data_IF_432445461984
#
_entry.id   IF_432445461984
#
_cell.length_a   1.000
_cell.length_b   1.000
_cell.length_c   1.000
_cell.angle_alpha   90.00
_cell.angle_beta   90.00
_cell.angle_gamma   90.00
#
_symmetry.space_group_name_H-M   'P 1'
#
loop_
_entity.id
_entity.type
_entity.pdbx_description
1 polymer ?
#
# COMPACT_ATOMS: atom_id res chain seq x y z
N UNK A 1 12.51 21.62 -4.49
CA UNK A 1 12.79 20.45 -3.98
C UNK A 1 12.65 20.02 -2.64
N UNK A 2 12.42 20.56 -1.60
CA UNK A 2 12.15 20.26 -0.48
C UNK A 2 10.43 19.96 0.12
N UNK A 3 9.95 20.48 -1.08
CA UNK A 3 8.24 20.25 -0.85
C UNK A 3 7.72 19.26 -1.44
N UNK A 4 7.90 18.42 -2.32
CA UNK A 4 7.49 17.07 -3.45
C UNK A 4 5.60 17.01 -2.95
N UNK A 5 5.38 16.98 -1.63
CA UNK A 5 3.85 16.65 -1.09
C UNK A 5 3.46 18.06 -0.56
N UNK A 6 4.31 19.37 -0.73
CA UNK A 6 3.44 20.48 -0.35
C UNK A 6 2.23 20.62 -1.40
N UNK A 7 1.32 21.85 -0.49
CA UNK A 7 0.54 22.39 -1.45
C UNK A 7 0.95 22.60 -2.74
N UNK A 8 -0.01 22.35 -3.86
CA UNK A 8 0.00 22.93 -5.62
C UNK A 8 1.80 22.17 -6.06
N UNK A 9 2.01 21.40 -5.41
CA UNK A 9 3.07 20.69 -6.11
C UNK A 9 3.08 20.04 -7.02
N UNK A 10 4.03 19.69 -8.33
CA UNK A 10 3.79 19.52 -9.51
C UNK A 10 2.81 18.72 -9.86
N UNK A 11 2.77 17.33 -9.14
CA UNK A 11 1.67 16.08 -9.14
C UNK A 11 0.40 16.94 -8.83
N UNK A 12 0.17 17.96 -7.73
CA UNK A 12 -1.40 18.58 -7.37
C UNK A 12 -1.89 19.36 -8.64
N UNK A 13 -0.73 20.20 -9.21
CA UNK A 13 -0.80 21.13 -10.35
C UNK A 13 -1.23 20.46 -11.36
N UNK A 14 -0.89 19.30 -12.38
CA UNK A 14 -0.96 18.51 -13.10
C UNK A 14 -2.37 17.82 -12.89
N UNK A 15 -3.29 17.72 -11.84
CA UNK A 15 -4.16 17.35 -11.33
C UNK A 15 -5.33 18.25 -11.04
N UNK A 16 -4.86 19.03 -11.37
CA UNK A 16 -6.30 20.31 -10.68
C UNK A 16 -6.57 20.25 -9.02
N UNK A 17 -5.82 19.84 -8.01
CA UNK A 17 -6.06 19.84 -7.21
C UNK A 17 -4.87 20.69 -5.91
N UNK A 18 -5.68 20.69 -4.72
CA UNK A 18 -4.62 21.24 -3.79
C UNK A 18 -3.31 20.67 -3.47
N UNK A 19 -3.47 19.75 -2.94
CA UNK A 19 -2.92 18.99 -2.33
C UNK A 19 -2.12 17.22 -3.56
N UNK A 20 -1.13 16.84 -3.29
CA UNK A 20 -0.46 15.37 -3.85
C UNK A 20 -1.18 14.63 -3.43
N UNK A 21 -2.28 14.20 -2.90
CA UNK A 21 -2.71 13.62 -2.60
C UNK A 21 -4.15 13.01 -2.95
N UNK A 22 -4.01 11.60 -2.97
CA UNK A 22 -5.28 10.65 -4.28
C UNK A 22 -5.48 9.32 -2.67
N UNK A 23 -7.08 9.62 -2.46
CA UNK A 23 -7.53 8.76 -2.06
C UNK A 23 -7.93 7.72 -3.09
N UNK A 24 -7.58 6.42 -2.19
CA UNK A 24 -7.14 5.34 -3.14
C UNK A 24 -8.66 4.61 -3.60
N UNK A 25 -8.71 3.77 -4.69
CA UNK A 25 -10.09 3.04 -4.88
C UNK A 25 -10.08 1.88 -4.18
N UNK A 26 -10.86 1.75 -3.10
CA UNK A 26 -11.01 1.33 -1.76
C UNK A 26 -12.33 0.20 -2.33
N UNK A 27 -12.51 -1.03 -2.49
CA UNK A 27 -13.73 -2.39 -2.73
C UNK A 27 -14.70 -1.61 -1.67
N UNK A 28 -15.80 -1.70 -1.95
CA UNK A 28 -16.78 -1.12 -1.02
C UNK A 28 -16.99 0.04 0.11
N UNK A 29 -16.03 0.15 -0.15
CA UNK A 29 -16.09 1.95 0.62
C UNK A 29 -16.16 3.12 -0.49
N UNK A 30 -15.14 3.19 -1.62
CA UNK A 30 -14.82 4.33 -2.64
C UNK A 30 -15.90 3.57 -3.53
N UNK A 31 -17.22 3.78 -3.08
CA UNK A 31 -18.27 3.27 -3.70
C UNK A 31 -19.63 4.38 -3.88
N UNK A 32 -19.22 5.46 -3.13
CA UNK A 32 -20.36 6.62 -2.64
C UNK A 32 -19.96 7.87 -3.69
N UNK A 33 -20.45 8.49 -4.39
CA UNK A 33 -20.62 10.26 -5.13
C UNK A 33 -20.11 11.27 -3.73
N UNK A 34 -21.00 11.05 -2.49
CA UNK A 34 -20.46 11.81 -1.44
C UNK A 34 -19.55 11.90 -0.98
N UNK A 35 -18.60 10.72 -0.72
CA UNK A 35 -17.36 10.47 -0.48
C UNK A 35 -16.60 11.03 -1.23
N UNK A 36 -16.73 10.34 -2.52
CA UNK A 36 -15.81 10.95 -3.30
C UNK A 36 -15.65 13.09 -3.58
N UNK A 37 -16.76 13.34 -3.54
CA UNK A 37 -17.10 14.73 -3.53
C UNK A 37 -16.26 15.13 -1.91
N UNK A 38 -16.61 14.68 -0.71
CA UNK A 38 -15.68 14.97 0.50
C UNK A 38 -14.15 14.93 -0.13
N UNK A 39 -13.56 14.35 -0.22
CA UNK A 39 -12.74 14.22 -0.24
C UNK A 39 -11.73 15.46 -1.64
N UNK A 40 -12.71 15.28 -2.73
CA UNK A 40 -12.47 16.80 -3.56
C UNK A 40 -12.43 17.89 -2.97
N UNK A 41 -13.80 18.21 -2.15
CA UNK A 41 -13.86 19.58 -1.62
C UNK A 41 -12.37 19.46 -0.25
N UNK A 42 -11.79 18.52 0.23
CA UNK A 42 -10.66 18.92 1.06
C UNK A 42 -9.52 18.60 0.02
N UNK A 43 -9.59 18.85 -1.37
CA UNK A 43 -8.50 19.07 -2.33
C UNK A 43 -7.71 18.37 -2.49
N UNK A 44 -8.09 16.80 -2.17
CA UNK A 44 -7.62 15.64 -2.57
C UNK A 44 -8.08 15.23 -4.15
N UNK A 45 -7.34 14.44 -4.81
CA UNK A 45 -7.86 13.39 -5.98
C UNK A 45 -8.82 11.88 -5.40
N UNK A 46 -10.45 12.12 -5.35
CA UNK A 46 -10.88 10.81 -5.19
C UNK A 46 -10.64 9.50 -5.93
N UNK A 47 -10.40 8.69 -5.81
CA UNK A 47 -11.04 7.22 -6.61
C UNK A 47 -12.56 6.72 -6.58
N UNK A 48 -12.83 6.55 -7.44
CA UNK A 48 -13.43 5.49 -7.19
C UNK A 48 -13.46 4.26 -7.26
N UNK A 49 -13.73 3.33 -6.65
CA UNK A 49 -13.59 1.68 -7.16
C UNK A 49 -14.94 1.33 -7.87
N UNK A 50 -14.71 0.88 -8.75
CA UNK A 50 -15.79 -0.20 -9.52
C UNK A 50 -15.58 -1.21 -8.96
N UNK A 51 -14.38 -2.19 -9.13
CA UNK A 51 -14.37 -3.46 -8.52
C UNK A 51 -15.06 -4.21 -9.40
N UNK A 52 -16.43 -5.11 -9.35
CA UNK A 52 -17.07 -6.04 -9.26
C UNK A 52 -18.83 -5.49 -9.76
N UNK A 53 -18.78 -4.29 -10.59
CA UNK A 53 -19.80 -3.26 -10.49
C UNK A 53 -20.70 -3.37 -11.64
N UNK A 54 -21.29 -3.74 -12.14
CA UNK A 54 -21.84 -4.12 -13.62
C UNK A 54 -22.33 -2.70 -14.07
N UNK A 55 -22.00 -2.65 -15.55
CA UNK A 55 -22.04 -1.29 -16.29
C UNK A 55 -23.19 -0.50 -15.91
N UNK A 56 -24.59 -0.55 -15.60
CA UNK A 56 -25.77 -0.14 -15.10
C UNK A 56 -25.62 0.86 -14.18
N UNK A 57 -24.55 0.02 -12.66
CA UNK A 57 -24.28 0.58 -11.57
C UNK A 57 -23.00 1.46 -11.89
N UNK A 58 -21.96 1.27 -12.30
CA UNK A 58 -21.01 2.65 -12.73
C UNK A 58 -21.73 3.68 -13.44
N UNK A 59 -22.53 3.44 -13.92
CA UNK A 59 -23.38 4.64 -14.88
C UNK A 59 -23.75 5.86 -13.98
N UNK A 60 -24.47 4.94 -13.38
CA UNK A 60 -25.18 5.89 -12.47
C UNK A 60 -23.88 6.38 -10.85
N UNK A 61 -22.87 5.58 -10.49
CA UNK A 61 -22.09 6.39 -9.56
C UNK A 61 -21.36 7.72 -10.07
N UNK A 62 -20.91 7.09 -11.47
CA UNK A 62 -20.48 8.01 -12.42
C UNK A 62 -20.33 9.34 -12.59
N UNK A 63 -22.13 9.48 -12.96
CA UNK A 63 -22.99 10.16 -13.34
C UNK A 63 -23.33 11.15 -11.94
N UNK A 64 -23.29 10.88 -10.96
CA UNK A 64 -23.42 11.12 -9.82
C UNK A 64 -22.22 11.77 -9.29
N UNK A 65 -21.32 11.32 -9.21
CA UNK A 65 -19.90 11.57 -8.67
C UNK A 65 -19.68 13.13 -9.66
N UNK A 66 -19.62 12.70 -11.08
CA UNK A 66 -19.92 14.42 -12.05
C UNK A 66 -20.47 15.16 -11.41
N UNK A 67 -22.14 15.16 -11.07
CA UNK A 67 -22.46 15.92 -10.79
C UNK A 67 -21.89 16.41 -9.37
N UNK A 68 -21.71 15.58 -8.15
CA UNK A 68 -21.37 15.94 -7.40
C UNK A 68 -20.21 16.47 -7.06
N UNK A 69 -19.42 16.15 -7.68
CA UNK A 69 -17.64 16.82 -7.41
C UNK A 69 -17.94 18.13 -8.66
N UNK A 70 -18.52 18.74 -9.72
CA UNK A 70 -18.34 19.79 -10.43
C UNK A 70 -17.16 19.79 -10.96
N UNK A 71 -17.13 20.93 -11.09
CA UNK A 71 -15.42 21.43 -11.83
C UNK A 71 -14.12 20.59 -11.10
N UNK A 72 -13.88 19.66 -10.21
CA UNK A 72 -13.91 19.25 -9.04
C UNK A 72 -12.81 17.93 -9.91
N UNK A 73 -11.79 17.82 -9.55
CA UNK A 73 -11.46 16.45 -10.38
C UNK A 73 -11.58 15.24 -9.55
N UNK A 74 -11.70 14.00 -10.40
CA UNK A 74 -11.87 12.59 -9.41
C UNK A 74 -11.42 11.71 -10.42
N UNK A 75 -11.32 10.56 -9.92
CA UNK A 75 -11.13 9.32 -11.05
C UNK A 75 -11.92 8.14 -10.22
N UNK A 76 -11.77 6.74 -11.44
CA UNK A 76 -11.90 5.52 -11.31
C UNK A 76 -10.38 4.55 -10.82
N UNK A 77 -10.72 3.60 -10.11
CA UNK A 77 -9.82 2.71 -9.79
C UNK A 77 -10.61 1.29 -10.33
N UNK A 78 -9.95 0.54 -11.84
CA UNK A 78 -10.09 -0.62 -12.14
C UNK A 78 -9.61 -1.63 -11.94
N UNK A 79 -10.30 -2.78 -11.94
CA UNK A 79 -9.20 -4.42 -11.98
C UNK A 79 -9.23 -4.50 -13.12
N UNK A 80 -8.08 -5.09 -13.34
CA UNK A 80 -7.04 -4.96 -14.80
C UNK A 80 -7.59 -6.67 -15.26
N UNK A 81 -7.96 -7.96 -14.01
CA UNK A 81 -7.96 -8.67 -13.98
C UNK A 81 -10.04 -9.44 -14.08
N UNK A 82 -10.73 -8.35 -14.42
CA UNK A 82 -12.03 -8.38 -14.21
C UNK A 82 -12.63 -9.43 -15.54
N UNK A 83 -13.84 -10.05 -15.46
CA UNK A 83 -14.30 -11.03 -16.53
C UNK A 83 -14.09 -10.14 -17.48
N UNK A 84 -14.07 -10.20 -19.17
CA UNK A 84 -13.94 -9.66 -20.28
C UNK A 84 -15.19 -8.96 -20.49
N UNK A 85 -16.34 -9.85 -20.75
CA UNK A 85 -17.59 -9.25 -20.38
C UNK A 85 -17.76 -7.91 -19.65
N UNK A 86 -17.65 -7.91 -18.35
CA UNK A 86 -17.55 -7.06 -17.23
C UNK A 86 -16.81 -5.96 -17.58
N UNK A 87 -15.31 -5.91 -18.13
CA UNK A 87 -14.50 -4.86 -18.38
C UNK A 87 -14.92 -4.29 -19.72
N UNK A 88 -15.87 -5.01 -20.59
CA UNK A 88 -16.36 -4.20 -21.84
C UNK A 88 -17.63 -3.09 -21.35
N UNK A 89 -18.63 -4.41 -20.50
CA UNK A 89 -19.84 -2.85 -19.72
C UNK A 89 -19.02 -1.95 -19.22
N UNK A 90 -18.04 -2.24 -18.21
CA UNK A 90 -17.56 -0.62 -17.75
C UNK A 90 -16.30 0.26 -18.24
N UNK A 91 -15.75 -0.16 -19.71
CA UNK A 91 -15.22 0.64 -20.49
C UNK A 91 -16.05 1.35 -21.87
N UNK A 92 -16.99 0.41 -21.87
CA UNK A 92 -17.91 1.28 -22.29
C UNK A 92 -18.95 2.32 -21.58
N UNK A 93 -19.20 2.32 -20.21
CA UNK A 93 -19.46 3.63 -19.28
C UNK A 93 -18.37 4.79 -19.41
N UNK A 94 -17.21 4.21 -19.75
CA UNK A 94 -15.95 5.25 -19.13
C UNK A 94 -15.95 5.79 -20.64
N UNK A 95 -16.23 5.32 -21.66
CA UNK A 95 -16.08 6.09 -22.86
C UNK A 95 -17.40 7.13 -23.09
N UNK A 96 -18.74 6.86 -22.16
CA UNK A 96 -19.97 7.88 -22.60
C UNK A 96 -19.57 8.93 -21.20
N UNK A 97 -18.89 8.36 -20.18
CA UNK A 97 -18.75 9.49 -18.91
C UNK A 97 -17.13 9.50 -18.53
N UNK A 98 -16.04 9.54 -19.38
CA UNK A 98 -14.67 9.91 -19.02
C UNK A 98 -14.42 10.61 -17.95
N UNK A 99 -13.76 9.36 -16.88
CA UNK A 99 -13.14 10.52 -15.43
C UNK A 99 -12.03 10.94 -15.93
N UNK A 100 -11.35 11.95 -15.89
CA UNK A 100 -9.89 13.14 -15.91
C UNK A 100 -8.67 11.89 -15.30
N UNK A 101 -9.09 11.09 -14.71
CA UNK A 101 -7.77 9.79 -14.14
C UNK A 101 -8.43 8.61 -13.59
N UNK A 102 -7.76 7.76 -14.18
CA UNK A 102 -7.95 6.52 -13.72
C UNK A 102 -6.69 5.99 -12.83
N UNK A 103 -7.08 4.16 -12.82
CA UNK A 103 -5.83 3.43 -11.64
C UNK A 103 -6.71 2.41 -11.89
N UNK A 104 -5.27 1.64 -12.96
CA UNK A 104 -5.79 0.16 -12.96
C UNK A 104 -4.79 -0.58 -11.82
N UNK A 105 -5.69 -1.37 -11.22
CA UNK A 105 -4.80 -2.21 -10.31
C UNK A 105 -4.62 -4.22 -11.08
N UNK A 106 -4.09 -4.40 -10.74
CA UNK A 106 -3.72 -5.67 -11.88
C UNK A 106 -3.26 -5.79 -13.52
N UNK A 107 -3.24 -4.30 -13.90
CA UNK A 107 -3.41 -3.86 -15.08
C UNK A 107 -2.21 -4.38 -16.26
N UNK A 108 -2.41 -3.89 -17.32
CA UNK A 108 -1.14 -4.12 -18.39
C UNK A 108 -0.99 -2.40 -19.01
N UNK A 109 0.53 -1.90 -19.59
CA UNK A 109 0.02 -0.78 -20.11
C UNK A 109 -1.03 -0.47 -21.75
N UNK A 110 -1.43 -1.64 -22.48
CA UNK A 110 -2.19 -1.55 -23.19
C UNK A 110 -3.48 -1.68 -22.94
N UNK A 111 -3.82 -1.86 -21.90
CA UNK A 111 -5.46 -1.57 -21.02
C UNK A 111 -5.56 0.21 -20.41
N UNK A 112 -3.92 0.53 -20.62
CA UNK A 112 -3.95 2.29 -19.92
C UNK A 112 -4.55 2.93 -21.64
N UNK A 113 -4.29 2.39 -22.33
CA UNK A 113 -4.41 3.04 -24.12
C UNK A 113 -5.26 3.48 -24.27
N UNK A 114 -6.52 2.45 -24.17
CA UNK A 114 -7.91 3.38 -24.65
C UNK A 114 -8.38 4.59 -24.14
N UNK A 115 -7.74 4.46 -22.73
CA UNK A 115 -7.93 5.36 -21.15
C UNK A 115 -7.26 6.94 -21.78
N UNK A 116 -6.03 6.82 -21.80
CA UNK A 116 -5.47 7.64 -22.50
C UNK A 116 -6.11 8.39 -23.74
N UNK A 117 -6.22 7.50 -24.62
CA UNK A 117 -6.36 8.04 -25.98
C UNK A 117 -7.86 9.05 -25.88
N UNK A 118 -8.76 8.96 -24.85
CA UNK A 118 -10.22 9.88 -24.63
C UNK A 118 -9.50 10.70 -23.51
N UNK A 119 -7.97 11.30 -23.24
CA UNK A 119 -7.77 11.95 -22.22
C UNK A 119 -7.92 11.70 -20.73
N UNK A 120 -7.78 10.77 -20.91
CA UNK A 120 -7.97 10.17 -18.69
C UNK A 120 -6.50 10.16 -18.20
N UNK A 121 -5.98 10.70 -17.33
CA UNK A 121 -4.52 10.22 -17.07
C UNK A 121 -4.60 9.02 -16.34
N UNK A 122 -3.98 7.98 -16.65
CA UNK A 122 -3.98 6.97 -16.46
C UNK A 122 -3.38 6.31 -15.22
N UNK A 123 -3.03 5.77 -14.57
CA UNK A 123 -1.84 5.06 -13.52
C UNK A 123 -1.95 3.16 -13.20
N UNK A 124 -0.72 3.09 -13.55
CA UNK A 124 -0.72 1.43 -13.28
C UNK A 124 -0.14 1.12 -11.84
N UNK A 125 -0.75 0.18 -11.49
CA UNK A 125 -0.26 -0.59 -9.91
C UNK A 125 0.64 -1.30 -10.75
N UNK A 126 2.10 -1.16 -9.76
CA UNK A 126 3.22 -1.87 -10.02
C UNK A 126 4.29 -2.13 -8.87
N UNK A 127 4.02 -3.59 -8.61
CA UNK A 127 4.16 -4.13 -7.28
C UNK A 127 6.04 -4.82 -7.66
N UNK A 128 6.56 -4.63 -8.33
CA UNK A 128 8.01 -4.87 -8.05
C UNK A 128 8.53 -4.24 -9.34
N UNK A 129 9.97 -4.13 -9.42
CA UNK A 129 10.60 -3.47 -10.49
C UNK A 129 10.80 -3.89 -11.72
N UNK A 130 10.85 -5.23 -11.50
CA UNK A 130 10.34 -6.17 -12.67
C UNK A 130 9.51 -5.28 -13.40
N UNK A 131 8.44 -5.57 -12.98
CA UNK A 131 7.22 -5.17 -13.93
C UNK A 131 7.50 -3.70 -14.48
N UNK A 132 8.13 -2.58 -13.30
CA UNK A 132 8.48 -1.68 -13.62
C UNK A 132 8.66 -1.59 -15.16
N UNK A 133 10.25 -2.41 -15.14
CA UNK A 133 10.81 -1.60 -16.45
C UNK A 133 10.11 -2.43 -17.33
N UNK A 134 9.59 -3.56 -17.20
CA UNK A 134 8.24 -3.72 -18.78
C UNK A 134 7.74 -2.76 -18.77
N UNK A 135 6.92 -2.32 -17.95
CA UNK A 135 6.02 -1.33 -17.98
C UNK A 135 6.68 0.27 -18.80
N UNK A 136 7.53 0.41 -18.20
CA UNK A 136 8.33 1.57 -18.75
C UNK A 136 8.78 1.31 -20.53
N UNK A 137 9.24 0.53 -20.47
CA UNK A 137 9.72 -0.32 -22.25
C UNK A 137 8.07 -0.11 -23.01
N UNK A 138 6.67 -0.48 -22.35
CA UNK A 138 5.82 -0.29 -23.21
C UNK A 138 4.94 0.88 -22.77
N UNK A 139 6.05 2.15 -22.35
CA UNK A 139 5.77 3.16 -22.57
C UNK A 139 4.57 4.24 -21.53
N UNK A 140 4.47 3.42 -20.28
CA UNK A 140 3.87 3.82 -19.22
C UNK A 140 4.83 4.73 -18.36
N UNK A 141 3.53 5.79 -18.37
CA UNK A 141 4.61 6.77 -17.29
C UNK A 141 4.08 7.21 -15.80
N UNK A 142 2.66 7.20 -15.65
CA UNK A 142 1.97 6.96 -14.22
C UNK A 142 2.10 5.40 -13.44
N UNK A 143 2.34 5.64 -11.87
CA UNK A 143 2.58 4.59 -11.34
C UNK A 143 2.32 4.69 -9.99
N UNK A 144 1.52 3.71 -9.69
CA UNK A 144 1.31 3.22 -8.35
C UNK A 144 2.25 2.49 -7.26
N UNK A 145 2.59 2.64 -6.78
CA UNK A 145 3.72 1.74 -5.48
C UNK A 145 3.92 1.50 -4.56
N UNK A 146 2.60 0.28 -4.52
CA UNK A 146 1.72 0.02 -2.99
C UNK A 146 2.58 -1.19 -2.08
N UNK A 147 3.14 -0.59 -1.05
CA UNK A 147 3.62 -1.91 -0.16
C UNK A 147 2.54 -2.42 0.14
N UNK A 148 3.20 -3.53 0.92
CA UNK A 148 2.70 -4.30 2.13
C UNK A 148 2.37 -3.80 3.24
N UNK A 149 1.88 -2.89 3.68
CA UNK A 149 1.83 -2.24 4.84
C UNK A 149 -0.02 -2.00 4.40
N UNK A 150 -1.00 -1.86 3.00
CA UNK A 150 -1.53 -1.70 2.75
C UNK A 150 -3.12 -2.87 3.37
N UNK A 151 -4.59 -2.02 3.52
CA UNK A 151 -5.36 -3.25 3.64
C UNK A 151 -5.80 -3.60 2.25
N UNK A 152 -6.35 -5.16 2.52
CA UNK A 152 -7.12 -6.00 1.46
C UNK A 152 -5.80 -6.65 0.99
N UNK A 153 -5.44 -6.80 -0.47
CA UNK A 153 -4.69 -7.71 -1.12
C UNK A 153 -3.28 -7.13 -1.15
N UNK A 154 -2.23 -8.12 -0.37
CA UNK A 154 -0.84 -7.04 -0.84
C UNK A 154 0.21 -7.60 -1.29
N UNK A 155 0.97 -6.69 -1.52
CA UNK A 155 1.98 -7.57 -2.48
C UNK A 155 3.13 -7.89 -1.49
N UNK A 156 4.90 -8.42 -1.78
CA UNK A 156 5.29 -9.15 -1.00
C UNK A 156 6.17 -8.35 -0.20
N UNK A 157 6.76 -7.25 -0.84
CA UNK A 157 7.51 -6.17 -0.20
C UNK A 157 7.05 -5.19 0.56
N UNK A 158 7.50 -4.56 1.46
CA UNK A 158 7.10 -3.24 2.49
C UNK A 158 7.56 -2.34 1.57
N UNK A 159 6.64 -1.16 2.10
CA UNK A 159 6.88 -0.39 1.16
C UNK A 159 7.72 0.43 1.36
N UNK A 160 8.90 0.60 2.20
CA UNK A 160 10.06 1.25 2.14
C UNK A 160 11.01 0.32 0.85
N UNK A 161 10.96 -0.72 1.26
CA UNK A 161 12.00 -1.70 0.49
C UNK A 161 11.68 -1.15 -1.26
N UNK A 162 10.09 -1.56 -1.28
CA UNK A 162 9.42 -1.55 -2.63
C UNK A 162 9.87 0.21 -3.42
N UNK A 163 9.66 1.35 -2.53
CA UNK A 163 9.83 2.42 -2.98
C UNK A 163 11.39 2.77 -3.33
N UNK A 164 12.30 2.34 -2.56
CA UNK A 164 13.70 2.38 -2.87
C UNK A 164 13.96 2.06 -4.38
N UNK A 165 13.95 0.63 -4.42
CA UNK A 165 14.12 -0.52 -5.41
C UNK A 165 13.68 0.45 -6.73
N UNK A 166 12.30 0.96 -6.58
CA UNK A 166 11.17 1.40 -7.84
C UNK A 166 12.02 2.85 -8.24
N UNK A 167 12.26 3.56 -7.18
CA UNK A 167 12.96 5.37 -7.29
C UNK A 167 14.39 5.27 -7.92
N UNK A 168 15.10 4.01 -7.57
CA UNK A 168 16.06 4.08 -8.51
C UNK A 168 16.43 3.80 -10.01
N UNK A 169 15.13 2.66 -10.00
CA UNK A 169 14.44 2.80 -11.18
C UNK A 169 13.82 3.65 -12.09
N UNK A 170 13.65 4.30 -11.70
CA UNK A 170 12.90 5.79 -12.25
C UNK A 170 14.35 7.15 -12.40
N UNK A 171 15.24 7.00 -11.52
CA UNK A 171 16.26 8.05 -11.38
C UNK A 171 17.17 7.00 -12.97
N UNK A 172 16.85 6.16 -13.07
CA UNK A 172 17.88 5.57 -14.12
C UNK A 172 17.33 5.91 -15.73
N UNK A 173 15.85 6.22 -15.55
CA UNK A 173 15.09 6.50 -17.22
C UNK A 173 15.57 8.07 -17.23
N UNK A 174 15.54 7.63 -18.99
CA UNK A 174 16.39 9.02 -19.77
C UNK A 174 15.32 9.97 -19.38
N UNK A 175 14.12 10.19 -18.88
CA UNK A 175 13.28 11.54 -19.07
C UNK A 175 12.44 11.08 -17.68
N UNK A 176 13.25 11.56 -16.46
CA UNK A 176 12.04 11.45 -15.09
C UNK A 176 11.20 12.51 -15.30
N UNK A 177 11.65 13.57 -15.56
CA UNK A 177 10.50 14.93 -15.61
C UNK A 177 9.45 14.47 -16.56
N UNK A 178 8.83 13.52 -17.20
CA UNK A 178 7.54 12.52 -17.68
C UNK A 178 6.46 11.66 -16.93
N UNK A 179 7.62 11.36 -16.10
CA UNK A 179 6.95 10.18 -14.64
C UNK A 179 5.81 10.79 -13.62
N UNK A 180 5.02 10.56 -12.96
CA UNK A 180 4.09 10.89 -12.15
C UNK A 180 4.21 9.38 -11.34
N UNK A 181 4.77 9.39 -10.32
CA UNK A 181 4.19 8.21 -8.73
C UNK A 181 3.52 9.10 -7.91
N UNK A 182 2.20 7.78 -7.46
CA UNK A 182 1.63 7.55 -6.33
C UNK A 182 2.54 6.63 -5.41
N UNK A 183 2.93 6.84 -4.28
CA UNK A 183 3.30 6.54 -3.20
C UNK A 183 2.57 6.12 -2.23
N UNK A 184 2.32 4.60 -1.78
CA UNK A 184 0.67 4.11 -1.29
C UNK A 184 1.40 2.90 -0.78
N UNK A 185 0.81 2.67 0.93
CA UNK A 185 1.24 1.63 1.98
C UNK A 185 1.83 2.23 3.40
N UNK A 186 0.94 2.57 3.91
CA UNK A 186 1.22 3.15 5.42
C UNK A 186 1.39 4.93 5.65
N UNK A 187 0.91 5.36 4.39
CA UNK A 187 0.95 6.63 4.96
C UNK A 187 -0.15 7.65 5.21
N UNK A 188 -0.35 8.08 6.57
CA UNK A 188 -1.45 8.44 7.05
C UNK A 188 -1.11 10.03 8.25
N UNK A 189 0.43 10.50 7.86
CA UNK A 189 0.43 11.46 8.70
C UNK A 189 1.65 12.43 8.47
N UNK A 190 2.26 13.41 8.94
CA UNK A 190 3.44 14.26 8.62
C UNK A 190 4.40 13.77 8.71
N UNK A 191 4.76 12.14 9.77
CA UNK A 191 6.03 11.54 9.70
C UNK A 191 5.98 10.82 8.33
N UNK A 192 4.81 9.77 7.92
CA UNK A 192 4.79 9.03 6.80
C UNK A 192 5.28 9.75 5.86
N UNK A 193 4.81 10.95 5.12
CA UNK A 193 4.90 11.86 4.11
C UNK A 193 5.91 12.53 3.92
N UNK A 194 6.69 12.56 5.41
CA UNK A 194 8.07 13.57 5.42
C UNK A 194 9.33 12.15 4.92
N UNK A 195 9.13 10.82 5.57
CA UNK A 195 9.70 10.06 4.93
C UNK A 195 9.31 9.54 3.49
N UNK A 196 8.26 9.55 2.67
CA UNK A 196 8.16 9.49 1.38
C UNK A 196 8.79 10.94 0.97
N UNK A 197 8.61 12.15 0.74
CA UNK A 197 9.33 13.29 0.07
C UNK A 197 10.63 13.08 0.70
N UNK A 198 11.17 12.43 1.44
CA UNK A 198 12.96 12.39 1.61
C UNK A 198 13.57 11.62 0.69
N UNK A 199 12.63 10.51 0.33
CA UNK A 199 13.04 9.43 -0.78
C UNK A 199 12.88 9.71 -2.03
N UNK A 200 11.57 10.51 -2.18
CA UNK A 200 11.70 10.86 -3.61
C UNK A 200 12.17 11.85 -4.03
N UNK A 201 12.92 12.98 -3.04
CA UNK A 201 13.49 14.09 -3.59
C UNK A 201 13.98 14.03 -4.81
N UNK A 202 15.23 12.85 -4.80
CA UNK A 202 16.24 12.90 -5.98
C UNK A 202 15.33 12.88 -7.22
N UNK A 203 14.19 12.05 -7.36
CA UNK A 203 13.32 12.10 -8.32
C UNK A 203 12.56 13.08 -8.84
N UNK A 204 12.35 13.98 -7.45
CA UNK A 204 11.19 15.57 -7.75
C UNK A 204 12.49 16.25 -8.30
N UNK A 205 13.30 16.59 -7.76
CA UNK A 205 14.77 17.00 -8.32
C UNK A 205 14.90 16.97 -9.72
N UNK A 206 14.52 15.85 -10.25
CA UNK A 206 14.94 15.31 -12.02
C UNK A 206 13.39 15.63 -12.69
N UNK A 207 12.40 16.67 -11.88
CA UNK A 207 11.23 16.68 -12.48
C UNK A 207 9.96 15.62 -12.24
N UNK A 208 10.05 15.17 -12.10
CA UNK A 208 9.27 13.61 -11.90
C UNK A 208 8.04 14.41 -10.71
N UNK A 209 6.93 14.13 -11.20
CA UNK A 209 5.41 14.23 -10.57
C UNK A 209 5.53 13.53 -9.23
N UNK A 210 5.50 13.87 -7.98
CA UNK A 210 5.63 12.82 -7.07
C UNK A 210 4.32 13.25 -6.05
N UNK A 211 3.32 12.01 -5.49
CA UNK A 211 2.25 11.75 -4.73
C UNK A 211 2.57 11.23 -4.12
N UNK A 212 1.35 10.91 -2.81
CA UNK A 212 1.02 9.83 -2.16
C UNK A 212 -0.85 9.20 -2.21
N UNK A 213 -0.63 7.96 -2.17
CA UNK A 213 -1.99 7.09 -2.13
C UNK A 213 -2.04 6.55 -1.08
N UNK A 214 -3.23 7.06 -0.39
CA UNK A 214 -3.78 6.36 0.86
C UNK A 214 -4.70 6.23 1.00
N UNK A 215 -5.13 4.96 1.45
CA UNK A 215 -6.68 4.11 2.11
C UNK A 215 -7.19 4.19 3.40
N UNK A 216 -6.31 3.33 4.26
CA UNK A 216 -7.08 3.12 5.76
C UNK A 216 -6.84 4.36 6.35
N UNK A 217 -6.24 5.16 6.24
CA UNK A 217 -6.41 6.88 6.51
C UNK A 217 -7.90 7.41 6.80
N UNK A 218 -8.16 7.32 5.08
CA UNK A 218 -9.50 7.64 5.26
C UNK A 218 -10.26 6.98 6.63
N UNK A 219 -10.39 5.80 6.44
CA UNK A 219 -11.21 5.06 7.62
C UNK A 219 -11.70 6.04 8.90
N UNK A 220 -10.78 6.80 9.29
CA UNK A 220 -10.47 7.43 10.22
C UNK A 220 -11.32 8.87 10.34
N UNK A 221 -11.88 9.42 9.26
CA UNK A 221 -12.46 10.49 8.77
C UNK A 221 -14.14 10.50 9.14
N UNK A 222 -14.50 11.44 9.68
CA UNK A 222 -15.90 11.63 10.05
C UNK A 222 -16.68 11.16 8.72
N UNK A 223 -15.84 12.33 7.67
CA UNK A 223 -16.71 11.92 6.19
C UNK A 223 -17.15 10.21 5.12
N UNK A 224 -16.09 9.72 6.02
CA UNK A 224 -16.48 8.50 5.77
C UNK A 224 -17.72 7.81 6.14
N UNK A 225 -18.03 8.13 7.10
CA UNK A 225 -18.90 7.82 7.62
C UNK A 225 -20.56 8.25 7.16
N UNK A 226 -20.37 9.52 7.39
CA UNK A 226 -21.59 10.87 6.96
C UNK A 226 -21.76 10.70 5.72
N UNK A 227 -20.86 10.31 4.84
CA UNK A 227 -20.93 10.28 2.99
C UNK A 227 -21.42 8.68 2.84
N UNK A 228 -21.73 7.47 4.07
CA UNK A 228 -21.96 5.96 3.84
C UNK A 228 -21.12 5.27 2.92
N UNK A 229 -19.92 6.02 2.78
CA UNK A 229 -18.74 4.90 2.40
C UNK A 229 -18.44 3.84 3.36
N UNK A 230 -18.60 3.70 4.66
CA UNK A 230 -18.72 2.98 5.66
C UNK A 230 -19.63 2.81 7.10
N UNK A 231 -20.14 1.96 7.44
CA UNK A 231 -20.50 2.10 8.45
C UNK A 231 -19.99 2.27 9.87
N UNK A 232 -20.46 2.84 11.25
CA UNK A 232 -19.77 3.52 12.29
C UNK A 232 -19.08 2.20 12.91
N UNK A 233 -19.76 1.12 12.83
CA UNK A 233 -18.78 -0.12 13.11
C UNK A 233 -17.77 -0.54 12.60
N UNK A 234 -17.57 -0.27 11.40
CA UNK A 234 -16.14 -0.20 10.71
C UNK A 234 -15.13 0.42 11.00
N UNK A 235 -15.74 2.05 11.31
CA UNK A 235 -14.71 3.09 12.04
C UNK A 235 -14.14 2.60 13.35
N UNK A 236 -15.49 2.20 13.99
CA UNK A 236 -15.16 1.79 15.43
C UNK A 236 -13.91 -0.02 15.70
N UNK A 237 -13.95 -0.22 14.59
CA UNK A 237 -13.35 -1.38 14.50
C UNK A 237 -11.78 -1.09 14.19
N UNK A 238 -11.69 -0.12 13.11
CA UNK A 238 -10.62 0.42 12.30
C UNK A 238 -9.66 1.49 13.96
N UNK A 239 -10.46 1.93 14.79
CA UNK A 239 -9.80 3.18 16.00
C UNK A 239 -9.25 1.98 16.97
N UNK A 240 -10.47 0.62 17.17
CA UNK A 240 -9.72 -0.10 18.03
C UNK A 240 -8.73 -1.20 17.90
N UNK A 241 -8.39 -1.06 16.91
CA UNK A 241 -7.78 -2.21 15.78
C UNK A 241 -6.25 -2.17 16.29
N UNK A 242 -5.30 -2.72 17.45
CA UNK A 242 -4.50 -2.77 18.03
C UNK A 242 -2.96 -3.66 17.28
N UNK A 243 -3.76 -4.40 15.85
CA UNK A 243 -2.95 -5.13 15.36
C UNK A 243 -4.10 -5.39 14.03
N UNK A 244 -2.97 -6.10 12.76
CA UNK A 244 -3.73 -6.28 11.71
C UNK A 244 -3.06 -7.89 11.58
N UNK A 245 -3.67 -8.42 10.54
CA UNK A 245 -3.54 -10.05 10.24
C UNK A 245 -3.36 -9.92 8.45
N UNK A 246 -2.89 -11.37 8.11
CA UNK A 246 -2.61 -11.46 6.40
C UNK A 246 -3.52 -13.07 6.86
N UNK A 247 -4.36 -12.85 5.63
CA UNK A 247 -5.06 -13.94 5.53
C UNK A 247 -4.69 -14.32 4.22
N UNK A 248 -4.15 -15.79 4.28
CA UNK A 248 -3.28 -16.30 3.27
C UNK A 248 -4.14 -16.84 2.52
N UNK A 249 -4.88 -17.53 1.34
CA UNK A 249 -5.78 -17.97 0.90
C UNK A 249 -4.95 -19.33 -0.06
N UNK A 250 -3.98 -19.08 -0.59
CA UNK A 250 -2.96 -19.63 -1.58
C UNK A 250 -1.56 -18.93 -1.50
N UNK A 251 -0.14 -19.36 -2.07
CA UNK A 251 0.75 -18.81 -2.27
C UNK A 251 1.04 -17.69 -2.67
N UNK A 252 1.56 -16.74 -1.62
CA UNK A 252 1.15 -15.23 -2.86
C UNK A 252 -0.17 -14.68 -2.66
N UNK A 253 -1.21 -15.06 -2.25
CA UNK A 253 -2.52 -14.56 -2.23
C UNK A 253 -2.78 -14.21 -0.66
N UNK A 254 -2.38 -13.32 -0.58
CA UNK A 254 -2.54 -12.40 0.81
C UNK A 254 -3.44 -11.57 1.25
N UNK A 255 -4.52 -11.29 1.92
CA UNK A 255 -5.31 -10.36 2.66
C UNK A 255 -5.15 -9.61 3.44
N UNK A 256 -5.10 -8.36 4.20
CA UNK A 256 -4.76 -7.94 5.43
C UNK A 256 -6.44 -7.30 5.59
N UNK A 257 -6.21 -7.60 7.24
CA UNK A 257 -7.57 -7.17 7.53
C UNK A 257 -7.03 -7.06 9.20
N UNK A 258 -8.01 -6.31 9.98
CA UNK A 258 -8.12 -6.23 11.33
C UNK A 258 -8.17 -7.62 12.05
N UNK A 259 -7.34 -7.76 13.01
CA UNK A 259 -7.39 -9.02 14.11
C UNK A 259 -9.30 -9.32 14.70
N UNK A 260 -9.49 -9.69 14.15
CA UNK A 260 -11.27 -9.89 14.57
C UNK A 260 -11.42 -11.35 14.73
N UNK A 261 -12.98 -11.68 15.40
CA UNK A 261 -13.58 -12.94 15.37
C UNK A 261 -13.71 -13.48 13.89
N UNK A 262 -13.25 -13.24 12.81
CA UNK A 262 -13.66 -13.48 11.49
C UNK A 262 -12.08 -13.91 11.10
N UNK A 263 -10.58 -13.06 11.72
CA UNK A 263 -9.82 -13.46 11.04
C UNK A 263 -9.02 -14.89 12.10
N UNK A 264 -9.98 -15.23 13.35
CA UNK A 264 -9.91 -16.59 14.35
C UNK A 264 -10.48 -17.64 13.32
N UNK A 265 -11.69 -17.42 12.81
CA UNK A 265 -12.82 -18.49 12.29
C UNK A 265 -12.04 -18.65 10.76
N UNK A 266 -11.21 -17.91 10.32
CA UNK A 266 -10.37 -18.49 8.85
C UNK A 266 -9.08 -19.22 9.15
N UNK A 267 -7.88 -18.50 10.77
CA UNK A 267 -7.18 -19.44 10.73
C UNK A 267 -7.54 -20.70 11.84
N UNK A 268 -8.98 -20.96 11.92
CA UNK A 268 -9.41 -22.14 12.82
C UNK A 268 -9.80 -23.07 11.63
N UNK A 269 -10.46 -22.45 10.44
CA UNK A 269 -10.61 -23.04 9.21
C UNK A 269 -9.46 -23.82 8.62
N UNK A 270 -8.51 -22.88 8.07
CA UNK A 270 -7.39 -23.08 7.61
C UNK A 270 -6.60 -24.45 8.11
N UNK A 271 -6.30 -24.82 9.43
CA UNK A 271 -5.81 -25.72 10.42
C UNK A 271 -6.62 -26.58 10.00
N UNK A 272 -8.52 -26.69 10.28
CA UNK A 272 -9.17 -27.54 9.84
C UNK A 272 -8.78 -28.44 8.51
N UNK A 273 -8.90 -27.98 7.82
CA UNK A 273 -8.50 -28.41 6.31
C UNK A 273 -6.95 -29.02 6.18
N UNK A 274 -5.90 -28.13 7.04
CA UNK A 274 -4.57 -28.53 7.01
C UNK A 274 -4.76 -30.11 7.80
N UNK A 275 -5.15 -30.64 9.00
CA UNK A 275 -5.06 -31.70 9.93
C UNK A 275 -5.93 -32.90 9.38
N UNK A 276 -7.23 -32.03 8.04
CA UNK A 276 -8.15 -33.22 7.50
C UNK A 276 -7.12 -33.86 6.44
N UNK A 277 -5.80 -32.70 6.03
CA UNK A 277 -4.93 -33.81 4.43
C UNK A 277 -5.90 -33.22 3.40
N UNK A 278 -7.08 -32.56 3.73
CA UNK A 278 -6.99 -31.69 2.32
C UNK A 278 -6.35 -31.20 1.07
N UNK A 279 -6.39 -31.70 -0.43
CA UNK A 279 -5.70 -31.17 -1.31
C UNK A 279 -5.29 -29.84 -1.01
N UNK A 280 -4.13 -28.97 -1.35
CA UNK A 280 -3.93 -27.96 -1.43
C UNK A 280 -5.02 -27.11 -2.06
N UNK A 281 -5.27 -27.10 -3.92
CA UNK A 281 -6.18 -26.50 -4.74
C UNK A 281 -7.51 -26.75 -3.86
N UNK A 282 -8.24 -27.34 -3.42
CA UNK A 282 -9.26 -27.58 -2.90
C UNK A 282 -9.19 -26.29 -1.34
N UNK A 283 -8.33 -26.90 -0.47
CA UNK A 283 -8.34 -26.20 0.72
C UNK A 283 -8.08 -24.74 0.46
N UNK A 284 -7.21 -23.96 -0.69
CA UNK A 284 -7.19 -22.67 -1.61
C UNK A 284 -8.20 -22.51 -1.86
N UNK A 285 -9.60 -23.45 -2.80
CA UNK A 285 -10.45 -22.73 -2.99
C UNK A 285 -11.36 -22.60 -1.57
N UNK A 286 -11.17 -23.40 -0.82
CA UNK A 286 -12.34 -23.30 0.49
C UNK A 286 -12.12 -21.92 1.53
N UNK A 287 -11.04 -21.28 1.60
CA UNK A 287 -10.69 -20.82 2.13
C UNK A 287 -10.89 -19.14 1.20
N UNK A 288 -10.64 -18.81 -0.08
CA UNK A 288 -11.45 -18.41 -0.96
C UNK A 288 -12.90 -17.58 -0.83
N UNK A 289 -13.43 -19.10 -0.88
CA UNK A 289 -15.08 -19.16 -0.70
C UNK A 289 -15.31 -18.53 0.60
N UNK A 290 -14.63 -18.61 1.87
CA UNK A 290 -14.98 -18.35 2.75
C UNK A 290 -14.90 -16.65 3.15
N UNK A 291 -13.96 -15.68 2.38
CA UNK A 291 -13.79 -14.51 2.30
C UNK A 291 -14.79 -13.93 1.23
N UNK A 292 -15.82 -14.56 0.29
CA UNK A 292 -16.39 -13.99 -0.44
C UNK A 292 -17.65 -13.16 0.72
N UNK A 293 -17.66 -12.02 -0.05
CA UNK A 293 -18.95 -11.14 1.00
C UNK A 293 -18.54 -10.55 2.15
N UNK A 294 -17.49 -11.08 3.04
CA UNK A 294 -17.05 -10.56 3.99
C UNK A 294 -16.90 -8.93 4.35
N UNK A 295 -16.16 -8.66 3.10
CA UNK A 295 -16.18 -6.71 3.32
C UNK A 295 -17.38 -6.11 3.13
N UNK A 296 -18.52 -6.72 2.36
CA UNK A 296 -19.66 -5.88 1.94
C UNK A 296 -20.27 -6.30 3.64
N UNK A 297 -20.35 -7.35 4.21
CA UNK A 297 -20.62 -7.56 5.47
C UNK A 297 -20.20 -6.18 6.98
N UNK A 298 -18.61 -6.24 6.84
CA UNK A 298 -17.89 -5.06 7.18
C UNK A 298 -17.88 -3.89 6.85
N UNK A 299 -18.16 -3.16 5.53
CA UNK A 299 -18.05 -2.07 5.23
C UNK A 299 -19.58 -1.62 5.40
N UNK A 300 -20.47 -2.40 4.59
CA UNK A 300 -22.52 -1.88 4.39
C UNK A 300 -22.87 -2.57 5.36
N UNK A 301 -22.93 -3.59 6.83
CA UNK A 301 -23.55 -4.41 7.26
C UNK A 301 -24.79 -4.78 6.14
N UNK A 302 -24.35 -5.78 5.67
CA UNK A 302 -25.13 -6.28 4.37
C UNK A 302 -24.62 -8.16 4.04
N UNK A 303 -25.26 -8.44 4.23
CA UNK A 303 -25.07 -10.22 3.75
C UNK A 303 -26.24 -10.48 2.80
N UNK A 304 -25.40 -11.68 2.25
CA UNK A 304 -26.42 -11.97 1.41
C UNK A 304 -27.17 -13.30 1.82
N UNK A 305 -28.42 -13.64 1.43
CA UNK A 305 -29.07 -14.63 2.27
C UNK A 305 -30.27 -15.12 1.37
N UNK A 306 -29.73 -16.39 0.88
CA UNK A 306 -30.27 -17.16 -0.50
C UNK A 306 -30.24 -16.15 -1.79
N UNK A 307 -31.03 -15.23 -2.24
CA UNK A 307 -30.89 -14.79 -3.71
C UNK A 307 -31.00 -13.04 -2.73
N UNK A 308 -31.37 -12.99 -2.11
CA UNK A 308 -31.41 -11.94 -1.19
C UNK A 308 -30.24 -10.53 -0.92
N UNK A 309 -30.30 -9.69 -0.62
CA UNK A 309 -29.15 -8.70 0.14
C UNK A 309 -29.94 -8.13 1.60
N UNK A 310 -29.44 -8.59 2.75
CA UNK A 310 -30.43 -8.24 3.92
C UNK A 310 -29.33 -7.62 4.78
N UNK A 311 -30.11 -6.66 5.38
CA UNK A 311 -28.98 -5.54 6.83
C UNK A 311 -28.89 -7.01 7.94
N UNK A 312 -27.62 -6.44 9.04
CA UNK A 312 -27.76 -7.24 9.68
C UNK A 312 -26.98 -6.09 10.95
N UNK A 313 -27.49 -6.60 11.87
CA UNK A 313 -26.68 -5.67 12.95
C UNK A 313 -25.65 -5.34 13.51
N UNK A 314 -25.04 -4.74 14.37
CA UNK A 314 -23.90 -4.62 14.13
C UNK A 314 -22.98 -5.39 15.28
N UNK A 315 -23.72 -6.40 15.77
CA UNK A 315 -23.21 -7.65 16.34
C UNK A 315 -22.96 -8.70 15.22
N UNK A 316 -23.73 -9.11 14.52
CA UNK A 316 -23.32 -9.95 13.20
C UNK A 316 -22.31 -9.10 12.38
N UNK A 317 -22.26 -8.32 12.35
CA UNK A 317 -21.28 -7.00 11.63
C UNK A 317 -19.68 -7.49 11.64
N UNK A 318 -19.85 -7.22 13.34
CA UNK A 318 -18.38 -7.50 14.35
C UNK A 318 -17.84 -9.26 14.24
N UNK A 319 -18.75 -9.94 14.68
CA UNK A 319 -18.14 -10.96 14.02
C UNK A 319 -18.03 -12.08 12.92
N UNK A 320 -18.58 -11.35 11.87
CA UNK A 320 -18.74 -11.71 10.43
C UNK A 320 -18.02 -11.15 9.53
N UNK A 321 -17.94 -9.80 9.50
CA UNK A 321 -17.09 -8.85 9.11
C UNK A 321 -15.60 -9.11 8.73
N UNK A 322 -14.76 -9.24 7.31
CA UNK A 322 -13.85 -8.69 6.76
C UNK A 322 -13.85 -7.71 7.10
N UNK A 323 -12.67 -7.05 7.95
CA UNK A 323 -12.80 -5.66 7.68
C UNK A 323 -11.28 -5.11 7.34
N UNK A 324 -11.21 -4.94 5.95
CA UNK A 324 -9.74 -4.91 5.29
C UNK A 324 -9.22 -3.47 5.56
N UNK A 325 -8.45 -3.59 6.63
CA UNK A 325 -7.50 -2.40 7.15
C UNK A 325 -5.97 -2.79 7.01
N UNK A 326 -5.55 -1.74 6.50
CA UNK A 326 -3.80 -1.40 6.66
C UNK A 326 -3.23 -1.38 8.38
N UNK A 327 -2.00 -1.46 7.72
CA UNK A 327 -0.91 -1.22 9.60
C UNK A 327 -1.36 0.05 9.68
N UNK A 328 -1.82 0.99 9.01
CA UNK A 328 -1.90 1.85 9.46
C UNK A 328 -2.90 2.61 10.87
N UNK A 329 -3.64 1.38 10.89
CA UNK A 329 -4.84 0.96 12.06
C UNK A 329 -3.82 0.87 13.22
N UNK A 330 -3.26 -0.05 13.45
CA UNK A 330 -2.08 0.50 14.74
C UNK A 330 -1.30 0.70 15.26
N UNK A 331 -1.56 2.29 14.21
CA UNK A 331 -0.80 4.11 14.72
C UNK A 331 -1.56 5.20 14.63
N UNK A 332 -2.88 4.66 14.43
CA UNK A 332 -4.34 5.77 14.48
C UNK A 332 -4.83 5.32 15.29
N UNK A 333 -5.23 6.08 15.84
CA UNK A 333 -6.51 5.51 17.39
C UNK A 333 -7.75 6.86 17.51
N UNK A 334 -7.94 7.63 16.66
CA UNK A 334 -8.60 8.54 16.74
C UNK A 334 -9.53 9.09 15.41
N UNK A 335 -10.54 9.60 16.04
CA UNK A 335 -11.42 10.88 14.31
C UNK A 335 -10.87 11.73 13.84
N UNK A 336 -10.81 11.91 13.03
CA UNK A 336 -10.19 13.09 11.96
C UNK A 336 -10.91 13.58 10.73
N UNK A 337 -10.77 14.95 10.13
CA UNK A 337 -11.41 15.13 9.06
C UNK A 337 -10.47 14.63 7.59
N UNK A 338 -11.18 14.85 6.50
CA UNK A 338 -10.69 14.78 5.76
C UNK A 338 -9.48 15.82 5.61
N UNK A 339 -10.57 16.87 5.94
CA UNK A 339 -8.99 18.66 5.61
C UNK A 339 -8.22 18.58 6.23
N UNK A 340 -8.21 18.34 8.02
CA UNK A 340 -7.39 17.77 8.44
C UNK A 340 -5.69 16.74 8.45
N UNK A 341 -7.05 14.99 8.24
CA UNK A 341 -5.53 14.53 7.57
C UNK A 341 -5.07 15.23 6.26
N UNK A 342 -5.47 15.80 5.25
CA UNK A 342 -4.93 16.34 4.17
C UNK A 342 -3.79 17.29 4.35
N UNK A 343 -3.99 18.66 5.38
CA UNK A 343 -2.83 19.37 5.77
C UNK A 343 -2.00 18.27 6.69
N UNK A 344 -2.46 17.35 7.43
CA UNK A 344 -1.20 16.92 8.71
C UNK A 344 -0.40 16.17 7.45
N UNK A 345 -0.87 15.44 6.44
CA UNK A 345 -0.28 14.92 5.34
C UNK A 345 0.74 16.03 4.36
N UNK A 346 0.47 16.65 3.61
CA UNK A 346 0.85 18.08 3.50
C UNK A 346 1.74 18.85 3.47
N UNK A 347 0.96 19.69 4.24
CA UNK A 347 1.91 20.98 4.98
C UNK A 347 2.67 20.64 6.10
N UNK A 348 1.76 19.71 6.78
CA UNK A 348 2.43 19.04 8.48
C UNK A 348 3.91 18.55 7.67
N UNK A 349 3.61 17.11 6.75
CA UNK A 349 4.86 16.51 6.27
C UNK A 349 6.23 17.54 5.37
N UNK A 350 5.59 18.35 5.05
CA UNK A 350 6.23 19.48 4.22
C UNK A 350 7.27 20.80 5.36
N UNK A 351 6.83 20.63 6.23
CA UNK A 351 6.90 21.50 7.68
C UNK A 351 8.34 20.38 8.06
N UNK A 352 7.74 19.44 8.90
CA UNK A 352 8.39 18.31 9.32
C UNK A 352 9.88 17.93 8.61
N UNK A 353 9.75 17.70 7.12
CA UNK A 353 10.99 18.00 6.52
C UNK A 353 12.04 18.90 6.56
N UNK A 354 11.05 20.63 6.39
CA UNK A 354 12.03 21.55 6.27
C UNK A 354 12.96 21.81 7.73
N UNK A 355 12.23 21.12 9.18
CA UNK A 355 12.64 21.19 10.20
C UNK A 355 14.00 20.25 10.31
N UNK A 356 13.90 19.56 9.96
CA UNK A 356 14.67 17.86 9.87
C UNK A 356 15.86 18.63 9.21
N UNK A 357 16.12 19.68 8.08
CA UNK A 357 16.55 20.56 7.16
C UNK A 357 17.49 21.11 7.51
N UNK A 358 17.12 21.91 8.59
CA UNK A 358 17.10 23.06 9.18
C UNK A 358 17.89 23.09 10.39
N UNK A 359 17.69 21.64 10.99
CA UNK A 359 18.41 20.93 11.75
C UNK A 359 19.91 20.41 11.90
N UNK A 360 19.81 19.45 10.31
CA UNK A 360 21.09 19.28 9.64
C UNK A 360 22.25 20.08 9.58
N UNK A 361 21.48 21.53 8.96
CA UNK A 361 22.41 22.13 8.27
C UNK A 361 23.11 23.13 9.62
N UNK A 362 22.35 23.35 10.89
CA UNK A 362 22.40 23.93 12.17
C UNK A 362 23.44 22.85 12.14
N UNK A 363 24.13 21.63 12.46
CA UNK A 363 24.92 20.64 12.80
C UNK A 363 26.11 20.92 12.51
N UNK A 364 25.50 20.37 11.02
CA UNK A 364 27.06 20.88 9.93
C UNK A 364 27.83 22.00 10.15
N UNK A 365 27.39 23.41 10.59
CA UNK A 365 27.80 24.83 10.88
C UNK A 365 28.18 24.81 11.97
N UNK A 366 27.53 23.69 13.02
CA UNK A 366 28.15 23.56 14.46
C UNK A 366 29.54 23.45 14.70
N UNK A 367 30.77 24.54 15.11
CA UNK A 367 32.05 24.11 15.05
C UNK A 367 31.97 22.54 15.32
N UNK A 368 32.44 21.44 15.19
CA UNK A 368 33.00 20.33 15.24
C UNK A 368 34.40 20.47 16.66
N UNK A 369 33.33 20.18 18.07
CA UNK A 369 34.62 20.57 18.63
C UNK A 369 35.62 18.93 18.95
N UNK A 370 36.91 19.40 18.22
CA UNK A 370 37.39 18.04 17.63
C UNK A 370 38.14 17.31 18.95
N UNK A 371 37.81 16.86 19.90
CA UNK A 371 38.26 15.94 20.74
C UNK A 371 39.95 15.53 19.97
N UNK A 372 40.64 15.39 20.27
CA UNK A 372 42.31 14.91 20.39
C UNK A 372 41.95 13.30 20.49
N UNK A 373 41.36 13.02 19.83
CA UNK A 373 41.09 11.07 20.31
C UNK A 373 41.82 10.35 19.13
N UNK A 374 42.97 9.64 19.20
CA UNK A 374 43.87 9.04 18.23
C UNK A 374 43.17 7.51 18.61
N UNK A 375 43.58 6.77 17.43
CA UNK A 375 43.13 5.59 17.39
C UNK A 375 44.47 4.77 17.64
N UNK A 376 44.95 4.43 18.62
CA UNK A 376 46.51 4.10 18.94
C UNK A 376 46.82 2.46 18.41
N UNK A 377 45.74 2.11 18.43
CA UNK A 377 45.64 0.72 17.65
C UNK A 377 44.26 -0.20 17.71
N UNK A 378 44.54 -0.90 16.76
CA UNK A 378 43.21 -1.99 16.52
C UNK A 378 43.93 -3.27 16.69
N UNK A 379 42.67 -4.42 17.31
CA UNK A 379 42.92 -5.38 16.98
C UNK A 379 41.99 -6.15 16.90
N UNK A 380 41.70 -7.12 16.45
CA UNK A 380 40.09 -8.29 16.10
C UNK A 380 40.60 -9.67 16.27
N UNK A 381 40.31 -10.34 16.47
CA UNK A 381 40.02 -11.91 16.38
C UNK A 381 38.56 -12.58 15.37
N UNK A 382 38.73 -12.78 14.42
CA UNK A 382 37.68 -13.47 13.62
C UNK A 382 37.72 -14.80 13.01
N UNK A 383 36.90 -15.72 12.82
CA UNK A 383 37.42 -17.19 12.08
C UNK A 383 37.71 -17.20 11.30
N UNK A 384 39.24 -17.94 11.40
CA UNK A 384 40.51 -17.99 10.17
C UNK A 384 41.06 -16.67 9.84
N UNK A 385 41.19 -15.73 11.09
CA UNK A 385 41.88 -14.28 10.68
C UNK A 385 42.11 -14.45 12.85
N UNK A 386 43.53 -14.69 13.06
CA UNK A 386 44.00 -14.37 14.48
C UNK A 386 44.03 -12.70 14.77
N UNK A 387 44.11 -12.29 13.89
CA UNK A 387 44.32 -10.72 14.16
C UNK A 387 43.57 -9.93 12.73
N UNK A 388 43.75 -8.65 12.88
CA UNK A 388 43.11 -7.47 12.00
C UNK A 388 43.62 -7.33 10.27
N UNK A 389 45.05 -7.43 9.97
CA UNK A 389 45.35 -8.08 8.77
C UNK A 389 45.23 -9.41 7.92
N UNK A 390 45.38 -10.50 9.04
CA UNK A 390 44.47 -11.40 8.19
C UNK A 390 42.92 -11.60 8.18
N UNK A 391 42.08 -10.73 9.07
CA UNK A 391 40.60 -10.26 8.27
C UNK A 391 41.37 -9.54 7.17
N UNK A 392 41.49 -8.63 7.10
CA UNK A 392 41.69 -7.39 6.28
C UNK A 392 42.15 -8.44 4.89
N UNK A 393 43.12 -9.65 4.72
CA UNK A 393 43.18 -10.20 3.73
C UNK A 393 42.29 -10.96 3.52
N UNK A 394 41.34 -11.90 4.23
CA UNK A 394 40.71 -12.47 4.08
C UNK A 394 39.41 -11.70 3.41
N UNK A 395 39.13 -10.78 3.43
CA UNK A 395 37.84 -9.81 3.03
C UNK A 395 38.29 -9.60 1.69
N UNK A 396 39.76 -8.97 1.64
CA UNK A 396 40.35 -9.15 0.31
C UNK A 396 40.03 -9.89 -0.83
N UNK A 397 40.17 -11.18 -0.12
CA UNK A 397 40.55 -12.87 -1.19
C UNK A 397 38.85 -13.00 -1.23
N UNK A 398 37.94 -12.58 -0.79
CA UNK A 398 36.76 -13.07 -0.81
C UNK A 398 36.54 -14.38 0.31
N UNK A 399 37.41 -14.46 1.33
CA UNK A 399 37.49 -15.98 1.87
C UNK A 399 35.83 -16.14 2.65
N UNK A 400 34.90 -16.55 2.78
CA UNK A 400 33.98 -17.46 3.19
C UNK A 400 34.76 -18.29 4.55
N UNK A 401 34.18 -17.48 5.70
CA UNK A 401 34.62 -18.22 6.86
C UNK A 401 33.47 -19.49 7.38
N UNK A 402 32.47 -19.40 7.43
CA UNK A 402 31.31 -20.41 7.35
C UNK A 402 31.80 -21.78 7.13
N UNK A 403 32.11 -22.60 8.07
CA UNK A 403 32.26 -23.83 8.03
C UNK A 403 31.95 -24.49 8.72
N UNK A 404 31.49 -26.21 8.51
CA UNK A 404 31.25 -27.16 9.29
C UNK A 404 31.82 -27.14 11.13
N UNK A 405 31.32 -27.07 12.08
CA UNK A 405 31.36 -27.65 13.39
C UNK A 405 32.53 -27.90 13.45
N UNK A 406 33.65 -27.90 14.01
CA UNK A 406 35.05 -29.02 13.97
C UNK A 406 34.86 -30.27 14.80
N UNK A 407 34.82 -31.31 14.60
CA UNK A 407 34.50 -32.34 15.78
C UNK A 407 34.91 -32.38 17.26
N UNK A 408 36.29 -31.66 17.33
CA UNK A 408 36.60 -31.22 18.47
C UNK A 408 35.70 -30.06 19.53
N UNK A 409 34.91 -29.36 18.88
CA UNK A 409 34.14 -28.28 19.54
C UNK A 409 32.29 -29.14 19.65
N UNK A 410 32.39 -29.86 18.73
CA UNK A 410 30.79 -30.23 19.07
C UNK A 410 30.55 -31.57 17.78
N UNK A 411 29.88 -32.58 18.35
CA UNK A 411 29.30 -33.90 17.76
C UNK A 411 28.60 -34.06 17.29
N UNK A 412 28.41 -33.67 15.77
CA UNK A 412 27.40 -33.45 14.62
C UNK A 412 26.82 -34.49 14.70
N UNK A 413 27.22 -35.71 14.94
CA UNK A 413 26.61 -37.24 14.68
C UNK A 413 26.02 -37.29 16.01
N UNK A 414 26.27 -36.75 17.79
CA UNK A 414 25.72 -36.30 18.30
C UNK A 414 24.31 -35.82 19.09
N UNK A 415 24.24 -34.61 18.33
CA UNK A 415 23.46 -33.55 18.75
C UNK A 415 22.80 -32.95 17.63
N UNK A 416 23.18 -33.69 16.45
CA UNK A 416 22.31 -32.85 15.20
C UNK A 416 21.51 -33.82 14.58
N UNK A 417 20.22 -33.88 14.11
CA UNK A 417 19.67 -34.67 13.64
C UNK A 417 18.65 -34.22 12.32
N UNK A 418 19.42 -34.36 11.60
CA UNK A 418 18.56 -33.88 10.12
C UNK A 418 16.98 -34.25 9.57
N UNK A 419 16.45 -34.96 10.63
CA UNK A 419 14.87 -35.46 10.72
C UNK A 419 14.01 -35.13 11.66
N UNK A 420 14.76 -34.36 12.56
CA UNK A 420 14.06 -33.90 13.84
C UNK A 420 13.64 -32.90 13.37
N UNK A 421 11.91 -32.76 13.63
CA UNK A 421 11.19 -31.57 13.47
C UNK A 421 10.44 -31.08 14.84
N UNK A 422 11.16 -30.71 15.72
CA UNK A 422 10.70 -30.37 17.29
C UNK A 422 11.24 -29.19 17.64
N UNK A 423 9.95 -28.25 18.23
CA UNK A 423 10.60 -26.73 18.35
C UNK A 423 12.01 -26.54 19.47
N UNK A 424 12.24 -28.10 20.00
CA UNK A 424 13.46 -28.08 21.19
C UNK A 424 14.59 -28.69 19.97
N UNK A 425 14.86 -28.75 18.93
CA UNK A 425 15.54 -29.22 18.65
C UNK A 425 16.81 -28.75 17.02
N UNK A 426 17.94 -28.52 17.33
CA UNK A 426 18.50 -27.34 16.53
C UNK A 426 19.47 -27.97 15.46
#
# INVERSE_FOLDING_TARGET
ALAPLGPDAPLAAAHGVRYPIAQGPMSRVSDRAAFAEAVARGGGLPFLALSLMPGPEVRELLLETRAACGDRPWGVGILGFVPPEMREQQLAVLREVPPPVALIAGGRPSQATPLEAQGTATYLHVPSPGLLDLFLRDGARRFVFEGRECGGHVGPRSSFALWEAQVERLLAHPAPGELAVLFAGGIHDARSAAMVAALAAPLAARGARIGVLMGTAYLFTEEAVAAGAIMPGFQDAAIACERTVLLETAPGHSTRCADTAFADAFAEERRRLEDAGVAAQERWAALEQLNLGRLRIAAKGLRRDGGAIVAIDAAAQRAQGMFMIGQVAALRHARTTIAALHAEVSEGGTARLRAQAAALAAREAAPVDTADIAIVGMASIFPGAPDTDAFWANILAGEDAIREVPPERWSVDTYYDPAATGADVN
#
